data_IF_748561757502
#
_entry.id   IF_748561757502
#
_cell.length_a   1.000
_cell.length_b   1.000
_cell.length_c   1.000
_cell.angle_alpha   90.00
_cell.angle_beta   90.00
_cell.angle_gamma   90.00
#
_symmetry.space_group_name_H-M   'P 1'
#
loop_
_entity.id
_entity.type
_entity.pdbx_description
1 polymer ?
#
# COMPACT_ATOMS: atom_id res chain seq x y z
N UNK A 1 -2.19 2.37 -14.28
CA UNK A 1 -3.59 1.59 -15.08
C UNK A 1 -4.53 1.62 -14.28
N UNK A 2 -5.77 2.52 -14.62
CA UNK A 2 -7.18 2.77 -13.83
C UNK A 2 -6.82 4.04 -12.98
N UNK A 3 -7.59 4.77 -13.37
CA UNK A 3 -7.70 6.91 -12.49
C UNK A 3 -8.46 6.74 -11.60
N UNK A 4 -8.99 5.74 -11.18
CA UNK A 4 -10.09 5.59 -9.56
C UNK A 4 -9.34 6.08 -8.80
N UNK A 5 -10.30 6.31 -7.55
CA UNK A 5 -9.81 6.22 -6.06
C UNK A 5 -8.15 6.07 -5.48
N UNK A 6 -7.87 4.26 -5.80
CA UNK A 6 -6.30 4.47 -5.16
C UNK A 6 -5.88 4.62 -6.12
N UNK A 7 -5.46 4.41 -7.93
CA UNK A 7 -4.72 5.63 -9.19
C UNK A 7 -4.42 7.06 -8.75
N UNK A 8 -6.05 7.71 -8.33
CA UNK A 8 -5.47 9.08 -8.43
C UNK A 8 -4.65 9.29 -7.07
N UNK A 9 -5.08 8.78 -5.90
CA UNK A 9 -4.24 9.10 -4.97
C UNK A 9 -2.57 8.43 -5.02
N UNK A 10 -2.35 7.36 -5.89
CA UNK A 10 -0.70 7.00 -5.90
C UNK A 10 -0.28 7.78 -6.83
N UNK A 11 -0.96 8.12 -7.68
CA UNK A 11 -0.66 9.20 -8.97
C UNK A 11 -0.19 10.44 -7.64
N UNK A 12 -0.96 10.89 -7.56
CA UNK A 12 -0.36 12.22 -6.41
C UNK A 12 0.57 11.90 -5.56
N UNK A 13 0.51 10.96 -5.05
CA UNK A 13 1.86 10.83 -4.11
C UNK A 13 2.72 10.47 -4.87
N UNK A 14 3.15 10.25 -6.21
CA UNK A 14 4.15 9.74 -6.72
C UNK A 14 4.62 11.35 -7.87
N UNK A 15 3.68 11.79 -7.91
CA UNK A 15 3.89 13.41 -8.66
C UNK A 15 4.56 14.47 -7.50
N UNK A 16 3.81 14.36 -6.59
CA UNK A 16 4.90 15.43 -5.92
C UNK A 16 6.46 14.85 -5.10
N UNK A 17 6.54 13.48 -5.68
CA UNK A 17 8.00 12.88 -5.48
C UNK A 17 8.57 13.09 -7.18
N UNK A 18 7.96 14.38 -8.27
CA UNK A 18 8.58 14.05 -9.31
C UNK A 18 8.67 13.26 -10.11
N UNK A 19 8.09 11.80 -9.73
CA UNK A 19 8.25 11.30 -11.33
C UNK A 19 7.23 11.10 -12.29
N UNK A 20 7.59 10.69 -13.14
CA UNK A 20 7.03 10.99 -14.48
C UNK A 20 6.25 9.88 -14.69
N UNK A 21 4.78 10.16 -14.75
CA UNK A 21 3.43 9.67 -14.69
C UNK A 21 2.51 9.68 -15.51
N UNK A 22 2.00 8.75 -16.66
CA UNK A 22 1.20 8.39 -17.51
C UNK A 22 0.19 7.51 -16.60
N UNK A 23 -1.15 8.56 -16.51
CA UNK A 23 -2.52 7.78 -16.09
C UNK A 23 -3.45 7.00 -17.41
N UNK A 24 -3.53 5.84 -17.20
CA UNK A 24 -4.75 4.96 -18.39
C UNK A 24 -5.77 4.62 -17.71
N UNK A 25 -6.84 5.17 -18.22
CA UNK A 25 -8.29 4.86 -17.78
C UNK A 25 -9.04 4.87 -18.99
N UNK A 26 -10.50 4.45 -19.00
CA UNK A 26 -11.39 3.85 -19.91
C UNK A 26 -12.18 5.20 -19.65
N UNK A 27 -12.33 5.86 -18.81
CA UNK A 27 -12.90 7.20 -18.37
C UNK A 27 -12.62 8.16 -18.67
N UNK A 28 -13.42 8.96 -19.65
CA UNK A 28 -12.43 10.05 -19.99
C UNK A 28 -12.95 11.20 -18.73
N UNK A 29 -13.74 10.88 -18.00
CA UNK A 29 -14.00 11.84 -16.87
C UNK A 29 -12.87 11.67 -15.92
N UNK A 30 -12.21 10.44 -15.44
CA UNK A 30 -11.03 10.60 -14.61
C UNK A 30 -9.76 10.87 -15.29
N UNK A 31 -9.99 10.22 -16.59
CA UNK A 31 -8.69 11.08 -17.09
C UNK A 31 -8.98 12.66 -16.92
N UNK A 32 -9.15 13.35 -17.07
CA UNK A 32 -9.72 14.77 -17.00
C UNK A 32 -9.78 15.17 -15.51
N UNK A 33 -9.88 14.53 -14.23
CA UNK A 33 -9.97 14.68 -13.40
C UNK A 33 -8.23 14.52 -12.80
N UNK A 34 -7.57 13.43 -13.33
CA UNK A 34 -6.17 13.62 -13.11
C UNK A 34 -5.20 14.47 -13.96
N UNK A 35 -5.59 15.31 -15.05
CA UNK A 35 -4.82 15.81 -15.49
C UNK A 35 -4.92 17.34 -15.36
N UNK A 36 -6.22 17.83 -14.76
CA UNK A 36 -6.47 18.82 -14.12
C UNK A 36 -5.78 18.94 -12.78
N UNK A 37 -5.75 18.12 -12.23
CA UNK A 37 -5.30 18.03 -10.60
C UNK A 37 -3.83 17.75 -10.19
N UNK A 38 -3.21 16.94 -11.08
CA UNK A 38 -2.40 16.73 -11.08
C UNK A 38 -1.08 16.96 -12.58
N UNK A 39 0.12 16.73 -12.18
CA UNK A 39 1.12 16.90 -13.19
C UNK A 39 1.42 15.71 -13.40
N UNK A 40 0.85 15.05 -14.38
CA UNK A 40 0.26 13.80 -15.14
C UNK A 40 0.20 13.60 -16.28
N UNK A 41 0.31 12.75 -17.22
CA UNK A 41 -0.23 12.88 -18.56
C UNK A 41 -0.95 11.70 -18.62
N UNK A 42 -1.81 11.97 -19.79
CA UNK A 42 -2.96 10.88 -19.59
C UNK A 42 -3.57 10.53 -20.74
N UNK A 43 -3.63 9.03 -20.93
CA UNK A 43 -3.81 8.77 -21.63
C UNK A 43 -5.68 7.51 -21.76
N UNK A 44 -6.37 7.77 -22.87
CA UNK A 44 -7.86 7.63 -22.60
C UNK A 44 -7.90 5.56 -22.99
N UNK A 45 -8.12 5.19 -22.79
CA UNK A 45 -8.29 3.55 -23.26
C UNK A 45 -8.66 2.73 -22.68
N UNK A 46 -8.54 1.29 -22.72
CA UNK A 46 -8.15 0.03 -22.13
C UNK A 46 -7.56 -0.27 -21.77
N UNK A 47 -7.12 -0.40 -20.45
CA UNK A 47 -5.76 -0.86 -20.23
C UNK A 47 -5.21 -2.10 -20.44
N UNK A 48 -6.59 -3.02 -20.71
CA UNK A 48 -5.99 -4.41 -21.23
C UNK A 48 -5.87 -4.24 -22.75
N UNK A 49 -6.01 -3.21 -23.80
CA UNK A 49 -5.55 -3.13 -25.19
C UNK A 49 -4.08 -2.96 -25.12
N UNK A 50 -3.51 -3.62 -25.91
CA UNK A 50 -1.92 -3.44 -26.49
C UNK A 50 -1.74 -1.89 -27.32
N UNK A 51 -2.74 -1.54 -28.21
CA UNK A 51 -2.62 -0.59 -28.94
C UNK A 51 -2.85 0.76 -27.50
N UNK A 52 -3.65 0.46 -26.68
CA UNK A 52 -3.46 1.90 -25.22
C UNK A 52 -2.40 1.73 -24.46
N UNK A 53 -1.86 0.61 -24.47
CA UNK A 53 -0.38 0.36 -23.91
C UNK A 53 0.63 0.90 -24.39
N UNK A 54 0.83 0.80 -25.83
CA UNK A 54 1.94 1.50 -27.07
C UNK A 54 2.03 2.56 -26.73
N UNK A 55 0.78 3.09 -27.16
CA UNK A 55 0.05 4.50 -26.70
C UNK A 55 0.63 5.44 -25.54
N UNK A 56 1.05 4.64 -24.53
CA UNK A 56 1.19 5.14 -23.26
C UNK A 56 2.57 4.46 -22.99
N UNK A 57 3.63 4.18 -23.67
CA UNK A 57 4.79 3.84 -23.61
C UNK A 57 5.01 2.88 -22.53
N UNK A 58 4.51 1.78 -22.24
CA UNK A 58 4.31 1.17 -20.79
C UNK A 58 4.99 0.24 -21.05
N UNK A 59 6.01 -0.21 -22.17
CA UNK A 59 7.26 -1.30 -22.34
C UNK A 59 8.60 -0.23 -21.66
N UNK A 60 8.61 0.91 -21.63
CA UNK A 60 9.71 1.86 -21.33
C UNK A 60 9.68 2.46 -19.84
N UNK A 61 8.46 1.79 -18.88
CA UNK A 61 8.00 2.24 -17.98
C UNK A 61 8.38 1.40 -16.67
N UNK A 62 9.54 1.96 -15.84
CA UNK A 62 10.30 1.41 -14.73
C UNK A 62 8.94 0.22 -13.43
N UNK A 63 8.02 1.01 -13.87
CA UNK A 63 6.63 0.53 -12.96
C UNK A 63 5.44 1.26 -13.65
N UNK A 64 5.20 -0.76 -13.89
CA UNK A 64 3.28 -0.58 -14.43
C UNK A 64 2.33 -0.92 -12.99
N UNK A 65 1.62 0.11 -12.71
CA UNK A 65 0.63 -0.27 -11.57
C UNK A 65 -0.97 -0.44 -12.17
N UNK A 66 -0.98 -1.65 -12.44
CA UNK A 66 -2.76 -2.34 -12.24
C UNK A 66 -3.76 -2.10 -11.27
N UNK A 67 -4.40 -1.21 -11.04
CA UNK A 67 -5.24 -0.80 -10.15
C UNK A 67 -6.47 -0.68 -10.49
N UNK A 68 -6.88 -0.96 -11.53
CA UNK A 68 -8.73 -1.34 -11.82
C UNK A 68 -9.15 -1.83 -11.20
N UNK A 69 -10.30 -1.57 -11.18
CA UNK A 69 -11.80 -2.24 -9.88
C UNK A 69 -12.27 -3.71 -10.61
N UNK A 70 -11.27 -4.58 -12.10
CA UNK A 70 -11.42 -5.45 -12.78
C UNK A 70 -10.02 -6.61 -12.54
N UNK A 71 -10.27 -7.50 -11.89
CA UNK A 71 -9.11 -7.96 -11.51
C UNK A 71 -8.71 -8.69 -13.32
N UNK A 72 -9.62 -8.96 -13.70
CA UNK A 72 -9.16 -9.98 -14.92
C UNK A 72 -8.64 -8.85 -16.03
N UNK A 73 -8.98 -7.55 -15.73
CA UNK A 73 -8.07 -6.56 -16.92
C UNK A 73 -7.05 -6.11 -16.43
N UNK A 74 -6.63 -6.18 -14.62
CA UNK A 74 -5.48 -6.22 -14.47
C UNK A 74 -4.43 -6.95 -14.54
N UNK A 75 -4.97 -8.54 -14.70
CA UNK A 75 -4.38 -9.65 -14.72
C UNK A 75 -3.83 -9.45 -16.63
N UNK A 76 -4.82 -9.10 -17.12
CA UNK A 76 -4.34 -8.96 -18.81
C UNK A 76 -3.24 -7.66 -19.33
N UNK A 77 -4.24 -6.83 -18.38
CA UNK A 77 -2.96 -5.49 -18.42
C UNK A 77 -1.31 -5.76 -18.02
N UNK A 78 -1.46 -6.39 -17.06
CA UNK A 78 -0.03 -7.01 -16.30
C UNK A 78 0.63 -7.69 -17.24
N UNK A 79 0.15 -8.73 -17.77
CA UNK A 79 0.85 -9.46 -19.45
C UNK A 79 1.36 -8.93 -20.11
N UNK A 80 0.86 -7.80 -20.57
CA UNK A 80 1.14 -7.09 -21.75
C UNK A 80 2.09 -6.28 -21.45
N UNK A 81 2.05 -5.42 -20.01
CA UNK A 81 3.17 -4.54 -19.68
C UNK A 81 4.32 -5.44 -19.67
N UNK A 82 4.08 -6.74 -19.38
CA UNK A 82 5.49 -7.48 -19.13
C UNK A 82 5.78 -7.41 -20.37
N UNK A 83 5.65 -8.25 -20.80
CA UNK A 83 5.91 -9.14 -22.89
C UNK A 83 6.04 -7.86 -23.49
N UNK A 84 5.66 -6.02 -23.12
CA UNK A 84 6.06 -4.84 -23.84
C UNK A 84 7.45 -4.53 -23.33
N UNK A 85 7.77 -5.27 -22.62
CA UNK A 85 9.38 -5.10 -21.40
C UNK A 85 9.01 -3.84 -20.07
N UNK A 86 7.94 -3.70 -19.87
CA UNK A 86 7.80 -3.29 -18.54
C UNK A 86 8.96 -3.07 -17.21
N UNK A 87 9.42 -2.99 -16.32
CA UNK A 87 11.01 -3.48 -15.24
C UNK A 87 10.12 -4.16 -14.50
N UNK A 88 8.89 -3.45 -14.04
CA UNK A 88 8.44 -4.19 -12.57
C UNK A 88 6.42 -3.91 -12.88
N UNK A 89 6.22 -4.73 -12.44
CA UNK A 89 4.56 -4.96 -12.76
C UNK A 89 4.05 -5.28 -11.25
N UNK A 90 2.70 -4.45 -10.73
CA UNK A 90 2.73 -3.95 -9.63
C UNK A 90 0.78 -4.15 -10.09
N UNK A 91 0.24 -5.42 -9.73
CA UNK A 91 -1.11 -5.64 -9.63
C UNK A 91 -2.42 -5.68 -8.34
N UNK A 92 -3.16 -5.06 -8.49
CA UNK A 92 -4.29 -5.13 -7.73
C UNK A 92 -5.39 -6.37 -8.00
N UNK A 93 -5.29 -7.28 -7.31
CA UNK A 93 -5.97 -8.32 -7.38
C UNK A 93 -6.97 -8.30 -6.15
N UNK A 94 -8.28 -8.67 -5.93
CA UNK A 94 -9.43 -8.08 -5.14
C UNK A 94 -9.70 -9.91 -4.46
N UNK A 95 -10.06 -10.78 -6.09
CA UNK A 95 -10.47 -12.03 -5.53
C UNK A 95 -9.33 -12.80 -5.39
N UNK A 96 -9.10 -13.64 -3.84
CA UNK A 96 -8.34 -14.31 -3.12
C UNK A 96 -7.56 -15.41 -4.09
N UNK A 97 -9.02 -16.09 -5.11
CA UNK A 97 -8.92 -17.41 -5.65
C UNK A 97 -7.74 -16.95 -6.71
N UNK A 98 -7.24 -16.23 -6.82
CA UNK A 98 -6.46 -15.42 -8.18
C UNK A 98 -4.96 -16.22 -7.30
N UNK A 99 -4.66 -15.83 -5.92
CA UNK A 99 -3.94 -15.43 -5.13
C UNK A 99 -3.42 -16.85 -4.29
N UNK A 100 -4.80 -17.58 -3.82
CA UNK A 100 -4.32 -19.22 -3.22
C UNK A 100 -3.47 -20.03 -3.09
N UNK A 101 -2.91 -20.33 -2.84
CA UNK A 101 -2.01 -21.65 -3.45
C UNK A 101 -1.96 -23.10 -4.11
N UNK A 102 -3.31 -23.44 -4.45
CA UNK A 102 -4.06 -24.11 -5.05
C UNK A 102 -4.29 -23.81 -6.55
N UNK A 103 -4.51 -22.18 -6.45
CA UNK A 103 -4.67 -21.67 -7.88
C UNK A 103 -4.35 -22.16 -9.07
N UNK A 104 -5.25 -22.43 -10.28
CA UNK A 104 -4.66 -22.71 -11.23
C UNK A 104 -4.20 -21.05 -11.92
N UNK A 105 -4.45 -20.02 -11.71
CA UNK A 105 -3.54 -18.99 -11.87
C UNK A 105 -3.51 -18.12 -10.96
N UNK A 106 -1.49 -18.30 -11.80
CA UNK A 106 -0.43 -17.98 -10.69
C UNK A 106 -0.22 -16.28 -11.39
N UNK A 107 -0.34 -15.55 -10.18
CA UNK A 107 0.09 -14.04 -10.80
C UNK A 107 1.63 -14.13 -11.50
N UNK A 108 2.51 -14.93 -11.11
CA UNK A 108 3.58 -14.82 -11.58
C UNK A 108 3.75 -15.23 -13.48
N UNK A 109 2.28 -16.11 -13.56
CA UNK A 109 2.61 -16.33 -15.01
C UNK A 109 2.31 -15.14 -16.02
N UNK A 110 1.38 -14.02 -15.08
CA UNK A 110 0.73 -12.91 -15.67
C UNK A 110 1.74 -11.71 -15.82
N UNK A 111 3.04 -11.94 -15.62
CA UNK A 111 4.42 -11.27 -15.77
C UNK A 111 3.70 -10.34 -14.13
N UNK A 112 3.27 -10.46 -13.08
CA UNK A 112 2.98 -9.72 -11.93
C UNK A 112 4.12 -9.88 -11.27
N UNK A 113 5.41 -8.95 -10.62
CA UNK A 113 6.02 -9.29 -9.47
C UNK A 113 5.51 -8.89 -8.27
N UNK A 114 4.49 -8.23 -7.57
CA UNK A 114 3.84 -7.55 -6.64
C UNK A 114 2.39 -8.08 -6.80
N UNK A 115 1.71 -8.13 -5.57
CA UNK A 115 0.22 -8.65 -6.21
C UNK A 115 -0.20 -8.17 -4.51
N UNK A 116 -1.09 -6.32 -4.75
CA UNK A 116 -1.94 -5.62 -3.64
C UNK A 116 -3.05 -6.41 -3.59
N UNK A 117 -3.44 -6.87 -2.15
CA UNK A 117 -4.79 -7.24 -2.05
C UNK A 117 -5.24 -6.13 -0.43
N UNK A 118 -6.19 -4.76 -1.12
CA UNK A 118 -6.27 -3.97 -0.43
C UNK A 118 -7.17 -3.98 0.33
N UNK A 119 -8.01 -4.92 0.66
CA UNK A 119 -9.33 -5.48 1.59
C UNK A 119 -8.27 -6.49 2.52
N UNK A 120 -7.32 -6.98 2.19
CA UNK A 120 -6.88 -8.01 3.18
C UNK A 120 -5.61 -7.17 4.31
N UNK A 121 -5.05 -5.92 3.85
CA UNK A 121 -4.44 -4.88 4.21
C UNK A 121 -4.98 -4.09 5.09
N UNK A 122 -6.17 -3.61 4.60
CA UNK A 122 -7.03 -2.94 5.38
C UNK A 122 -7.73 -3.62 6.85
N UNK A 123 -8.36 -5.07 6.84
CA UNK A 123 -8.90 -5.68 7.51
C UNK A 123 -7.79 -5.78 8.38
N UNK A 124 -6.40 -6.22 7.96
CA UNK A 124 -5.07 -6.54 8.57
C UNK A 124 -4.55 -5.37 9.77
N UNK A 125 -4.90 -4.00 9.75
CA UNK A 125 -5.27 -2.79 9.58
C UNK A 125 -6.10 -2.94 11.21
N UNK A 126 -6.85 -2.89 10.38
CA UNK A 126 -8.36 -2.70 11.81
C UNK A 126 -8.60 -4.26 12.67
N UNK A 127 -7.85 -5.16 12.81
CA UNK A 127 -7.26 -6.29 13.62
C UNK A 127 -6.48 -5.62 13.95
N UNK A 128 -5.10 -4.80 13.76
CA UNK A 128 -4.18 -4.47 14.71
C UNK A 128 -4.79 -3.84 15.60
N UNK A 129 -5.61 -2.47 15.19
CA UNK A 129 -6.01 -1.30 16.13
C UNK A 129 -7.15 -2.07 17.23
N UNK A 130 -7.89 -3.45 16.78
CA UNK A 130 -9.33 -4.10 17.60
C UNK A 130 -7.94 -4.40 19.13
N UNK A 131 -6.94 -5.55 18.10
CA UNK A 131 -6.19 -6.14 18.72
C UNK A 131 -5.56 -5.01 20.50
N UNK A 132 -5.25 -4.05 20.09
CA UNK A 132 -4.62 -3.14 20.62
C UNK A 132 -5.07 -1.98 20.98
N UNK A 133 -5.99 -1.60 21.29
CA UNK A 133 -7.11 -0.36 21.87
C UNK A 133 -6.59 0.97 22.25
N UNK A 134 -5.89 0.77 22.89
CA UNK A 134 -4.89 1.78 23.67
C UNK A 134 -3.69 1.99 22.86
N UNK A 135 -3.00 1.05 22.01
CA UNK A 135 -1.86 1.57 20.89
C UNK A 135 -2.69 2.88 19.91
N UNK A 136 -1.54 3.82 20.00
CA UNK A 136 -1.71 4.70 18.57
C UNK A 136 -0.48 4.94 17.47
N UNK A 137 -0.28 3.46 17.34
CA UNK A 137 0.69 2.78 16.98
C UNK A 137 0.92 2.03 16.88
N UNK A 138 0.99 0.89 16.16
CA UNK A 138 1.18 -0.45 15.98
C UNK A 138 2.18 -0.56 15.12
N UNK A 139 3.37 -1.67 15.07
CA UNK A 139 4.11 -2.17 13.74
C UNK A 139 4.96 -3.75 14.44
N UNK A 140 4.08 -4.69 13.84
CA UNK A 140 4.82 -6.22 13.65
C UNK A 140 6.06 -6.51 13.11
N UNK A 141 6.62 -6.72 13.29
CA UNK A 141 8.41 -7.36 12.82
C UNK A 141 8.19 -8.78 12.68
N UNK A 142 8.87 -9.49 11.82
CA UNK A 142 9.55 -10.90 11.69
C UNK A 142 7.71 -11.82 12.05
N UNK A 143 7.02 -11.05 11.01
CA UNK A 143 5.80 -11.69 10.96
C UNK A 143 4.66 -11.76 12.74
N UNK A 144 4.88 -10.95 13.26
CA UNK A 144 4.51 -10.47 14.70
C UNK A 144 5.16 -11.29 16.13
N UNK A 145 6.40 -11.87 15.64
CA UNK A 145 7.38 -12.39 16.82
C UNK A 145 7.91 -11.36 17.79
N UNK A 146 7.75 -9.89 17.29
CA UNK A 146 8.04 -8.57 17.48
C UNK A 146 7.36 -7.94 17.35
N UNK A 147 6.28 -7.17 18.20
CA UNK A 147 5.56 -5.64 18.40
C UNK A 147 6.23 -4.89 18.83
N UNK A 148 6.43 -3.56 18.18
CA UNK A 148 6.46 -2.37 18.90
C UNK A 148 4.87 -1.89 18.67
N UNK A 149 4.84 -0.98 20.21
CA UNK A 149 3.17 -0.36 20.43
C UNK A 149 3.88 0.85 20.48
N UNK A 150 3.49 1.74 19.93
CA UNK A 150 3.28 3.52 20.38
C UNK A 150 2.31 3.87 21.28
N UNK A 151 2.36 4.14 22.82
CA UNK A 151 1.01 4.51 23.79
C UNK A 151 1.25 5.58 24.32
N UNK A 152 0.09 6.28 24.43
CA UNK A 152 0.13 7.96 24.69
C UNK A 152 0.03 7.61 26.04
N UNK A 153 0.74 8.51 26.59
CA UNK A 153 0.41 9.01 28.16
C UNK A 153 0.40 10.02 28.53
N UNK A 154 -1.34 10.15 28.93
CA UNK A 154 -1.94 11.15 29.37
C UNK A 154 -1.83 11.18 30.90
N UNK A 155 -2.94 11.73 31.34
CA UNK A 155 -3.53 12.06 33.00
C UNK A 155 -3.98 11.07 33.89
N UNK A 156 -4.23 10.29 32.70
CA UNK A 156 -5.24 9.06 33.37
C UNK A 156 -4.49 7.38 33.03
N UNK A 157 -3.25 8.11 33.07
CA UNK A 157 -1.94 6.83 32.85
C UNK A 157 -1.75 6.95 34.59
N UNK A 158 -2.05 7.01 35.51
CA UNK A 158 -1.64 7.18 36.91
C UNK A 158 -0.34 6.14 36.86
N UNK A 159 -0.26 4.88 36.35
CA UNK A 159 0.64 3.92 36.82
C UNK A 159 2.18 4.17 35.83
N UNK A 160 2.32 5.23 34.96
CA UNK A 160 3.16 6.01 34.52
C UNK A 160 3.43 6.94 34.47
N UNK A 161 2.60 7.51 34.55
CA UNK A 161 2.89 8.67 34.25
C UNK A 161 3.53 9.51 35.81
N UNK A 162 4.67 10.39 35.35
CA UNK A 162 5.45 10.37 36.99
C UNK A 162 6.46 9.66 37.57
N UNK A 163 6.84 8.49 37.36
CA UNK A 163 7.26 7.20 37.52
C UNK A 163 8.66 7.10 37.09
N UNK A 164 9.62 6.96 36.88
CA UNK A 164 10.67 6.42 36.34
C UNK A 164 10.92 5.24 35.48
N UNK A 165 11.34 5.27 34.23
CA UNK A 165 11.17 3.89 33.74
C UNK A 165 11.73 2.58 34.16
N UNK A 166 12.82 2.87 34.90
CA UNK A 166 13.38 1.47 35.66
C UNK A 166 12.52 0.87 36.46
N UNK A 167 11.77 1.41 37.15
CA UNK A 167 10.69 0.94 37.85
C UNK A 167 9.04 0.76 37.48
N UNK A 168 9.05 0.90 36.28
CA UNK A 168 8.08 0.91 35.85
C UNK A 168 8.32 -0.68 34.86
N UNK A 169 9.17 -0.80 34.17
CA UNK A 169 10.30 -1.75 33.75
C UNK A 169 10.52 -3.16 34.88
N UNK A 170 10.77 -2.84 36.06
CA UNK A 170 10.59 -3.89 37.37
C UNK A 170 10.02 -4.21 38.00
N UNK A 171 8.28 -3.56 38.04
CA UNK A 171 7.16 -3.86 38.91
C UNK A 171 6.43 -4.81 37.27
N UNK A 172 6.92 -4.46 35.81
CA UNK A 172 6.34 -5.49 34.89
C UNK A 172 6.90 -6.22 34.42
N UNK A 173 7.49 -6.68 35.33
CA UNK A 173 8.67 -7.81 34.81
C UNK A 173 8.15 -9.53 34.31
N UNK A 174 6.89 -9.22 34.45
CA UNK A 174 6.19 -10.61 33.96
C UNK A 174 6.00 -10.53 32.34
N UNK A 175 6.00 -9.37 32.01
CA UNK A 175 5.88 -8.92 30.56
C UNK A 175 7.64 -8.33 30.10
N UNK A 176 7.91 -8.94 28.39
CA UNK A 176 9.25 -8.71 27.93
C UNK A 176 8.65 -7.87 27.69
N UNK A 177 9.36 -6.53 27.41
CA UNK A 177 8.87 -5.00 26.72
C UNK A 177 10.47 -4.60 26.90
N UNK A 178 10.37 -3.88 26.15
CA UNK A 178 11.45 -2.56 26.72
C UNK A 178 11.18 -1.20 26.31
N UNK A 179 11.51 -0.15 26.75
CA UNK A 179 11.01 1.26 25.94
C UNK A 179 12.01 1.20 24.90
N UNK A 180 11.76 1.63 24.27
CA UNK A 180 12.87 2.29 22.54
C UNK A 180 13.09 3.67 22.47
N UNK A 181 11.88 4.30 23.12
CA UNK A 181 12.05 5.62 22.84
C UNK A 181 10.94 6.49 23.62
N UNK A 182 10.51 7.80 24.26
CA UNK A 182 10.12 8.63 24.92
C UNK A 182 9.50 9.91 23.83
N UNK A 183 8.98 10.11 23.76
CA UNK A 183 8.50 11.04 22.60
C UNK A 183 7.39 12.50 23.60
N UNK A 184 8.42 13.49 23.39
CA UNK A 184 7.67 14.46 24.55
C UNK A 184 7.44 15.58 23.81
N UNK A 185 6.57 16.36 23.51
CA UNK A 185 6.49 16.95 21.98
C UNK A 185 7.39 16.63 20.77
N UNK A 186 8.04 17.88 20.60
CA UNK A 186 8.91 17.48 19.41
C UNK A 186 10.27 16.47 19.80
N UNK A 187 10.59 16.23 20.84
CA UNK A 187 12.12 15.64 21.02
C UNK A 187 11.45 13.96 21.21
N UNK A 188 12.69 13.70 21.15
CA UNK A 188 12.95 11.96 21.31
C UNK A 188 14.04 12.10 22.24
N UNK A 189 13.47 10.83 23.90
CA UNK A 189 14.15 10.80 24.63
C UNK A 189 14.75 9.42 24.51
#
# INVERSE_FOLDING_TARGET
IGGGEVGFHVAKALSEENYDITVIDIDPVKCSRVSQNLDVSTVKGNGASPKTLTEAHVGEADYVLCLTKVDEVNLIASQQAHKLGANKVIARLRNQQYTAHDSIIRPEKFGIDIVIHPEKVACEEIMRLVKHPYAVQVMDFESGRLTMLGLRIDGNCENLNGHPLGNVCLENSHFRFGVIAVLRGQETI
#
